data_IF_740076933561
#
_entry.id   IF_740076933561
#
_cell.length_a   1.000
_cell.length_b   1.000
_cell.length_c   1.000
_cell.angle_alpha   90.00
_cell.angle_beta   90.00
_cell.angle_gamma   90.00
#
_symmetry.space_group_name_H-M   'P 1'
#
loop_
_entity.id
_entity.type
_entity.pdbx_description
1 polymer ?
#
# COMPACT_ATOMS: atom_id res chain seq x y z
N UNK A 1 10.47 -77.74 -38.64
CA UNK A 1 11.73 -77.22 -39.27
C UNK A 1 11.80 -75.86 -39.70
N UNK A 2 11.71 -75.03 -38.98
CA UNK A 2 12.01 -73.46 -39.42
C UNK A 2 11.01 -72.54 -38.98
N UNK A 3 10.74 -71.62 -38.07
CA UNK A 3 10.49 -70.87 -37.71
C UNK A 3 10.07 -69.61 -38.29
N UNK A 4 8.65 -68.77 -38.50
CA UNK A 4 8.56 -67.86 -39.17
C UNK A 4 8.37 -66.79 -37.96
N UNK A 5 9.12 -65.83 -38.03
CA UNK A 5 9.23 -64.82 -36.98
C UNK A 5 7.91 -63.71 -37.37
N UNK A 6 7.13 -63.17 -36.81
CA UNK A 6 6.17 -62.19 -36.86
C UNK A 6 6.95 -60.90 -36.93
N UNK A 7 6.64 -60.44 -38.52
CA UNK A 7 7.43 -58.66 -37.91
C UNK A 7 5.82 -57.75 -38.24
N UNK A 8 5.66 -57.46 -37.20
CA UNK A 8 4.49 -56.34 -36.86
C UNK A 8 4.40 -54.83 -37.38
N UNK A 9 3.94 -54.29 -38.21
CA UNK A 9 4.44 -52.94 -38.66
C UNK A 9 4.06 -51.84 -37.26
N UNK A 10 5.50 -51.33 -37.57
CA UNK A 10 6.13 -50.06 -36.45
C UNK A 10 4.70 -48.90 -36.64
N UNK A 11 3.93 -48.95 -37.74
CA UNK A 11 3.40 -47.80 -38.35
C UNK A 11 2.19 -47.32 -37.52
N UNK A 12 1.72 -48.08 -36.87
CA UNK A 12 -0.11 -47.96 -36.02
C UNK A 12 0.42 -47.38 -34.77
N UNK A 13 1.88 -47.11 -34.38
CA UNK A 13 1.92 -46.02 -33.15
C UNK A 13 1.93 -45.07 -32.96
N UNK A 14 2.77 -44.61 -34.51
CA UNK A 14 2.63 -43.30 -34.54
C UNK A 14 1.54 -42.07 -35.03
N UNK A 15 0.80 -42.76 -35.34
CA UNK A 15 -0.76 -42.57 -35.95
C UNK A 15 -1.02 -41.69 -34.76
N UNK A 16 -1.45 -42.92 -33.53
CA UNK A 16 -2.19 -42.55 -32.02
C UNK A 16 -1.72 -41.62 -31.75
N UNK A 17 -0.19 -41.60 -31.44
CA UNK A 17 0.47 -40.17 -30.58
C UNK A 17 -0.02 -39.15 -31.31
N UNK A 18 0.28 -38.61 -32.26
CA UNK A 18 -0.14 -37.26 -33.03
C UNK A 18 -1.47 -37.07 -32.94
N UNK A 19 -2.54 -37.80 -32.57
CA UNK A 19 -3.96 -37.80 -32.85
C UNK A 19 -4.11 -37.37 -31.41
N UNK A 20 -3.45 -38.00 -30.55
CA UNK A 20 -3.15 -37.47 -28.89
C UNK A 20 -3.30 -36.05 -28.63
N UNK A 21 -1.90 -35.81 -29.42
CA UNK A 21 -1.17 -34.60 -28.85
C UNK A 21 -2.36 -33.54 -29.74
N UNK A 22 -2.87 -33.66 -30.81
CA UNK A 22 -3.41 -32.62 -31.45
C UNK A 22 -5.21 -32.32 -30.92
N UNK A 23 -5.46 -33.68 -30.16
CA UNK A 23 -6.48 -33.50 -29.16
C UNK A 23 -6.13 -32.50 -27.86
N UNK A 24 -5.30 -32.93 -27.13
CA UNK A 24 -4.95 -32.22 -26.31
C UNK A 24 -4.54 -30.74 -26.52
N UNK A 25 -3.91 -30.03 -28.01
CA UNK A 25 -4.01 -28.83 -28.08
C UNK A 25 -5.46 -28.10 -28.12
N UNK A 26 -6.38 -29.21 -29.22
CA UNK A 26 -7.50 -28.40 -29.30
C UNK A 26 -8.35 -27.99 -28.05
N UNK A 27 -8.02 -28.70 -26.84
CA UNK A 27 -8.67 -28.77 -25.45
C UNK A 27 -7.74 -27.04 -24.84
N UNK A 28 -7.01 -27.18 -24.76
CA UNK A 28 -6.18 -25.96 -24.52
C UNK A 28 -6.38 -24.70 -25.09
N UNK A 29 -7.19 -24.61 -26.69
CA UNK A 29 -7.34 -23.61 -27.15
C UNK A 29 -8.64 -22.79 -26.78
N UNK A 30 -9.76 -23.70 -26.29
CA UNK A 30 -10.88 -23.97 -25.43
C UNK A 30 -10.86 -23.26 -24.35
N UNK A 31 -10.32 -22.73 -23.44
CA UNK A 31 -10.14 -21.56 -22.19
C UNK A 31 -10.30 -20.39 -22.48
N UNK A 32 -11.26 -20.11 -23.58
CA UNK A 32 -12.00 -18.99 -23.48
C UNK A 32 -11.84 -18.32 -22.15
N UNK A 33 -11.00 -17.72 -21.38
CA UNK A 33 -10.94 -16.62 -20.14
C UNK A 33 -12.53 -15.91 -20.49
N UNK A 34 -13.70 -16.14 -19.89
CA UNK A 34 -14.68 -15.47 -19.68
C UNK A 34 -14.27 -13.82 -19.67
N UNK A 35 -14.41 -12.82 -20.37
CA UNK A 35 -13.99 -11.53 -20.36
C UNK A 35 -14.45 -11.02 -19.73
N UNK A 36 -15.47 -11.43 -18.93
CA UNK A 36 -17.02 -10.55 -18.53
C UNK A 36 -17.05 -10.45 -16.65
N UNK A 37 -16.08 -10.83 -16.10
CA UNK A 37 -15.90 -10.85 -14.34
C UNK A 37 -15.00 -9.73 -14.00
N UNK A 38 -14.00 -9.26 -15.29
CA UNK A 38 -12.86 -8.01 -14.46
C UNK A 38 -13.77 -7.08 -14.07
N UNK A 39 -13.48 -6.15 -12.72
CA UNK A 39 -13.96 -5.12 -12.55
C UNK A 39 -13.11 -3.98 -13.48
N UNK A 40 -13.97 -2.85 -14.09
CA UNK A 40 -13.58 -2.07 -14.84
C UNK A 40 -13.81 -0.87 -14.71
N UNK A 41 -13.11 0.56 -14.46
CA UNK A 41 -13.24 1.99 -14.27
C UNK A 41 -13.21 2.51 -15.80
N UNK A 42 -13.50 3.53 -15.45
CA UNK A 42 -13.20 4.67 -16.43
C UNK A 42 -11.73 5.66 -15.74
N UNK A 43 -11.32 5.91 -15.01
CA UNK A 43 -10.84 6.85 -14.67
C UNK A 43 -9.04 6.07 -14.89
N UNK A 44 -8.19 6.74 -15.51
CA UNK A 44 -6.91 6.14 -15.64
C UNK A 44 -5.87 5.37 -14.65
N UNK A 45 -5.97 5.70 -13.51
CA UNK A 45 -5.47 5.49 -12.65
C UNK A 45 -5.78 5.09 -11.15
N UNK A 46 -5.98 3.69 -10.59
CA UNK A 46 -7.38 3.49 -9.39
C UNK A 46 -6.27 2.18 -8.68
N UNK A 47 -6.59 2.00 -7.69
CA UNK A 47 -6.06 0.93 -6.76
C UNK A 47 -7.55 0.66 -5.32
N UNK A 48 -7.87 -0.63 -4.89
CA UNK A 48 -8.29 -0.49 -4.00
C UNK A 48 -7.47 -1.76 -3.01
N UNK A 49 -7.22 -1.25 -1.82
CA UNK A 49 -6.87 -1.87 -1.01
C UNK A 49 -7.28 -2.11 0.38
N UNK A 50 -7.13 -3.49 0.68
CA UNK A 50 -7.40 -4.12 1.81
C UNK A 50 -6.01 -3.57 3.55
N UNK A 51 -6.64 -2.92 3.80
CA UNK A 51 -5.11 -2.27 5.00
C UNK A 51 -4.96 -2.80 5.62
N UNK A 52 -6.29 -3.95 6.21
CA UNK A 52 -5.37 -4.83 7.14
C UNK A 52 -4.74 -6.24 6.77
N UNK A 53 -4.59 -6.80 5.83
CA UNK A 53 -3.90 -7.35 5.17
C UNK A 53 -2.79 -7.18 4.34
N UNK A 54 -2.90 -5.82 4.22
CA UNK A 54 -2.16 -5.19 2.82
C UNK A 54 -2.49 -5.42 1.79
N UNK A 55 -3.34 -6.54 1.19
CA UNK A 55 -3.78 -7.08 -0.23
C UNK A 55 -4.34 -6.00 -0.96
N UNK A 56 -3.74 -5.68 -2.53
CA UNK A 56 -4.04 -4.84 -3.37
C UNK A 56 -5.28 -6.11 -4.22
N UNK A 57 -6.68 -5.54 -4.06
CA UNK A 57 -8.19 -5.90 -4.80
C UNK A 57 -8.06 -6.05 -6.07
N UNK A 58 -8.01 -4.67 -6.15
CA UNK A 58 -7.71 -3.90 -7.73
C UNK A 58 -6.64 -3.05 -8.25
N UNK A 59 -6.19 -3.23 -9.01
CA UNK A 59 -4.64 -2.27 -9.84
C UNK A 59 -4.90 -2.10 -10.84
N UNK A 60 -5.17 -0.42 -11.32
CA UNK A 60 -4.86 0.16 -12.43
C UNK A 60 -4.38 1.29 -12.67
N UNK A 61 -2.83 1.37 -13.76
CA UNK A 61 -2.09 2.31 -13.04
C UNK A 61 -1.47 2.58 -11.82
N UNK A 62 -1.44 1.56 -11.19
CA UNK A 62 -0.53 1.67 -9.76
C UNK A 62 0.70 2.33 -9.41
N UNK A 63 1.79 1.99 -9.99
CA UNK A 63 2.55 2.66 -10.45
C UNK A 63 3.26 3.37 -10.80
N UNK A 64 1.80 4.20 -11.75
CA UNK A 64 2.26 5.54 -12.65
C UNK A 64 2.43 6.87 -11.74
N UNK A 65 3.55 7.66 -12.12
CA UNK A 65 3.94 8.96 -11.39
C UNK A 65 2.43 9.93 -11.93
N UNK A 66 1.75 10.24 -10.92
CA UNK A 66 1.01 11.08 -11.51
C UNK A 66 1.13 12.63 -10.63
N UNK A 67 0.25 13.58 -10.75
CA UNK A 67 0.05 14.82 -10.01
C UNK A 67 -1.04 14.71 -8.60
N UNK A 68 -0.38 14.50 -7.84
CA UNK A 68 -1.39 14.52 -6.49
C UNK A 68 -2.93 15.63 -6.55
N UNK A 69 -2.68 16.80 -6.76
CA UNK A 69 -3.27 18.26 -6.08
C UNK A 69 -3.19 17.85 -5.03
N UNK A 70 -4.54 18.46 -3.82
CA UNK A 70 -4.71 18.24 -2.55
C UNK A 70 -4.45 16.96 -1.89
N UNK A 71 -4.33 15.88 -2.66
CA UNK A 71 -3.99 15.02 -1.89
C UNK A 71 -2.56 14.55 -1.27
N UNK A 72 -1.63 15.31 -1.99
CA UNK A 72 -0.14 15.84 -1.11
C UNK A 72 -0.62 16.01 0.43
N UNK A 73 -1.43 17.25 0.51
CA UNK A 73 -2.11 17.26 1.95
C UNK A 73 -2.22 15.92 3.06
N UNK A 74 -2.05 15.11 2.64
CA UNK A 74 -1.92 13.98 3.54
C UNK A 74 -0.67 13.35 4.02
N UNK A 75 0.41 14.08 3.04
CA UNK A 75 1.90 13.98 3.76
C UNK A 75 1.82 15.12 4.61
N UNK A 76 1.08 16.15 4.15
CA UNK A 76 1.51 17.27 5.20
C UNK A 76 0.75 17.17 6.55
N UNK A 77 -0.17 16.29 6.42
CA UNK A 77 -0.86 15.49 8.01
C UNK A 77 -0.34 14.61 8.57
N UNK A 78 0.20 13.85 7.56
CA UNK A 78 1.13 12.85 8.14
C UNK A 78 2.27 13.40 9.04
N UNK A 79 3.27 14.06 8.50
CA UNK A 79 4.42 14.64 9.01
C UNK A 79 4.11 15.63 10.09
N UNK A 80 2.81 16.61 10.58
CA UNK A 80 2.48 16.85 11.50
C UNK A 80 2.32 16.18 12.65
N UNK A 81 0.98 14.96 12.53
CA UNK A 81 0.89 14.15 12.90
C UNK A 81 2.35 12.98 13.50
N UNK A 82 2.74 12.91 12.81
CA UNK A 82 4.22 12.68 12.95
C UNK A 82 5.40 13.70 14.20
N UNK A 83 5.42 14.80 14.17
CA UNK A 83 5.79 15.74 14.49
C UNK A 83 5.14 15.68 16.54
N UNK A 84 3.85 15.71 16.68
CA UNK A 84 2.72 15.50 17.85
C UNK A 84 3.07 14.55 18.41
N UNK A 85 3.70 13.08 17.78
CA UNK A 85 3.17 11.91 18.21
C UNK A 85 4.92 11.88 19.17
N UNK A 86 5.50 12.64 18.08
CA UNK A 86 7.33 13.27 18.80
C UNK A 86 7.75 13.71 20.15
N UNK A 87 6.22 14.50 20.26
CA UNK A 87 6.14 15.86 20.99
C UNK A 87 7.21 16.60 20.99
N UNK A 88 7.15 16.96 19.80
CA UNK A 88 7.83 18.25 18.55
C UNK A 88 6.88 19.54 18.55
N UNK A 89 5.69 18.99 18.17
CA UNK A 89 4.22 19.91 18.37
C UNK A 89 3.30 19.41 19.09
N UNK A 90 2.39 20.64 19.40
CA UNK A 90 1.43 20.31 20.12
C UNK A 90 0.19 20.64 19.31
N UNK A 91 -1.12 20.26 19.53
CA UNK A 91 -2.09 20.18 18.93
C UNK A 91 -2.80 22.28 19.74
N UNK A 92 -2.25 22.97 20.58
CA UNK A 92 -2.05 24.00 21.21
C UNK A 92 -1.34 25.11 20.84
N UNK A 93 -0.31 24.35 20.09
CA UNK A 93 0.72 25.57 19.34
C UNK A 93 0.27 26.20 18.23
N UNK A 94 0.75 27.76 18.12
CA UNK A 94 -0.41 28.10 17.29
C UNK A 94 0.65 29.11 16.12
N UNK A 95 0.44 28.81 15.24
CA UNK A 95 0.90 29.30 13.46
C UNK A 95 0.55 30.70 13.09
N UNK A 96 1.03 31.52 12.98
CA UNK A 96 0.98 32.93 12.39
C UNK A 96 0.79 33.00 10.73
N UNK A 97 -0.53 33.31 10.05
CA UNK A 97 -0.98 33.54 8.96
C UNK A 97 -0.20 34.46 8.35
N UNK A 98 1.36 34.44 7.85
CA UNK A 98 1.93 35.29 7.09
C UNK A 98 1.26 35.96 5.75
N UNK A 99 1.56 37.16 5.22
CA UNK A 99 0.88 37.64 4.28
C UNK A 99 1.42 36.66 3.09
N UNK A 100 2.06 35.61 3.04
CA UNK A 100 2.35 34.22 2.01
C UNK A 100 1.42 33.44 1.48
N UNK A 101 1.16 33.22 3.16
CA UNK A 101 -0.26 32.10 3.19
C UNK A 101 -1.53 32.89 3.09
N UNK A 102 -1.55 34.39 3.41
CA UNK A 102 -3.20 34.88 3.02
C UNK A 102 -2.93 34.96 1.85
N UNK A 103 -2.10 35.24 0.88
CA UNK A 103 -2.23 35.68 -0.69
C UNK A 103 -2.50 34.30 -1.31
N UNK A 104 -0.93 33.26 -1.07
CA UNK A 104 -0.97 32.36 -2.13
C UNK A 104 -2.24 31.22 -1.52
N UNK A 105 -2.61 30.97 -0.63
CA UNK A 105 -3.34 30.08 0.33
C UNK A 105 -4.83 30.49 0.56
N UNK A 106 -4.44 31.94 1.04
CA UNK A 106 -6.45 32.47 1.47
C UNK A 106 -7.30 32.89 0.34
N UNK A 107 -7.90 33.80 0.77
CA UNK A 107 -9.15 34.11 0.29
C UNK A 107 -8.39 34.78 -0.88
N UNK A 108 -7.79 35.62 -1.12
CA UNK A 108 -6.99 36.10 -2.76
C UNK A 108 -6.62 35.21 -3.43
N UNK A 109 -6.32 33.97 -3.22
CA UNK A 109 -5.81 32.61 -3.90
C UNK A 109 -7.59 32.33 -4.72
N UNK A 110 -8.46 32.67 -4.66
CA UNK A 110 -9.63 31.88 -5.17
C UNK A 110 -9.74 30.70 -4.54
N UNK A 111 -8.56 29.76 -3.91
CA UNK A 111 -8.17 28.33 -4.00
C UNK A 111 -9.02 27.80 -2.81
N UNK A 112 -8.61 26.66 -2.27
CA UNK A 112 -8.92 26.23 -0.69
C UNK A 112 -8.42 26.95 0.26
N UNK A 113 -9.65 27.08 0.79
CA UNK A 113 -9.09 28.41 2.04
C UNK A 113 -9.60 28.20 3.55
N UNK A 114 -9.70 27.90 4.47
CA UNK A 114 -10.11 27.77 5.69
C UNK A 114 -10.58 29.95 6.11
N UNK A 115 -10.26 30.38 5.34
CA UNK A 115 -10.78 32.19 5.51
C UNK A 115 -9.82 32.55 6.31
N UNK A 116 -8.74 32.39 6.89
CA UNK A 116 -7.75 32.58 7.88
C UNK A 116 -7.22 33.76 7.70
N UNK A 117 -7.57 34.74 8.32
CA UNK A 117 -6.85 36.45 8.39
C UNK A 117 -5.60 36.34 8.33
N UNK A 118 -5.11 37.29 7.76
CA UNK A 118 -3.65 37.61 7.59
C UNK A 118 -3.23 38.42 9.05
N UNK A 119 -2.23 37.49 9.34
CA UNK A 119 -1.79 38.08 10.92
C UNK A 119 -1.88 37.35 12.04
N UNK A 120 -3.29 36.97 11.59
CA UNK A 120 -4.31 35.64 13.02
C UNK A 120 -2.64 34.67 13.37
N UNK A 121 -3.04 34.53 14.68
CA UNK A 121 -2.27 33.38 15.28
C UNK A 121 -3.25 32.09 15.17
N UNK A 122 -3.22 30.80 14.93
CA UNK A 122 -4.02 29.94 14.92
C UNK A 122 -3.71 28.52 15.40
N UNK A 123 -4.50 28.11 16.61
CA UNK A 123 -3.91 26.43 16.71
C UNK A 123 -3.49 25.41 15.70
N UNK A 124 -3.03 24.49 15.86
CA UNK A 124 -2.51 23.83 15.02
C UNK A 124 -3.64 22.76 15.11
N UNK A 125 -4.50 22.65 16.22
CA UNK A 125 -5.64 22.10 15.69
C UNK A 125 -6.74 22.24 15.19
N UNK A 126 -6.89 23.74 14.83
CA UNK A 126 -7.74 24.54 13.90
C UNK A 126 -7.29 24.33 12.80
N UNK A 127 -6.08 24.24 12.57
CA UNK A 127 -5.39 24.41 10.92
C UNK A 127 -5.70 23.11 10.36
N UNK A 128 -5.30 21.97 11.16
CA UNK A 128 -5.54 20.34 11.06
C UNK A 128 -7.13 20.41 10.52
N UNK A 129 -8.09 21.37 11.28
CA UNK A 129 -9.34 20.86 10.97
C UNK A 129 -9.56 21.60 9.56
N UNK A 130 -9.42 22.48 9.19
CA UNK A 130 -9.07 23.52 7.89
C UNK A 130 -8.40 22.94 6.97
N UNK A 131 -7.60 21.89 6.94
CA UNK A 131 -6.89 20.93 6.05
C UNK A 131 -7.81 19.68 5.55
N UNK A 132 -8.30 19.10 6.71
CA UNK A 132 -9.01 18.00 6.36
C UNK A 132 -10.36 18.62 5.98
N UNK A 133 -10.93 19.57 6.42
CA UNK A 133 -12.57 19.89 5.69
C UNK A 133 -12.55 20.58 4.86
N UNK A 134 -11.82 21.47 5.07
CA UNK A 134 -12.06 23.09 3.68
C UNK A 134 -10.83 22.42 2.80
N UNK A 135 -9.74 21.88 2.88
CA UNK A 135 -8.84 21.49 2.06
C UNK A 135 -7.81 22.86 1.79
N UNK A 136 -7.28 23.30 3.15
CA UNK A 136 -7.06 24.61 3.35
C UNK A 136 -6.02 24.81 3.01
N UNK A 137 -5.30 26.15 1.56
CA UNK A 137 -4.09 26.00 1.41
C UNK A 137 -3.39 27.09 2.80
N UNK A 138 -4.21 28.09 3.11
CA UNK A 138 -4.14 28.88 4.01
C UNK A 138 -2.82 28.53 5.40
N UNK A 139 -3.73 27.24 5.86
CA UNK A 139 -3.57 26.42 6.75
C UNK A 139 -1.94 25.65 6.53
N UNK A 140 -1.86 25.01 5.46
CA UNK A 140 -0.67 23.86 4.91
C UNK A 140 0.56 25.36 5.07
N UNK A 141 0.25 26.31 4.18
CA UNK A 141 1.39 27.33 3.85
C UNK A 141 2.07 27.94 5.39
N UNK A 142 0.96 28.15 6.27
CA UNK A 142 1.40 28.49 7.82
C UNK A 142 1.95 27.46 8.46
N UNK A 143 1.52 26.40 8.49
CA UNK A 143 2.28 25.31 9.13
C UNK A 143 4.14 25.12 8.61
N UNK A 144 4.06 25.11 7.23
CA UNK A 144 5.03 25.16 6.51
C UNK A 144 6.18 26.06 6.41
N UNK A 145 5.56 27.60 6.61
CA UNK A 145 6.28 28.41 7.44
C UNK A 145 7.04 28.24 8.95
N UNK A 146 5.88 27.76 9.12
CA UNK A 146 6.44 27.68 10.92
C UNK A 146 7.16 26.79 11.18
N UNK A 147 7.02 25.69 10.77
CA UNK A 147 8.37 24.59 10.72
C UNK A 147 9.11 24.48 10.16
N UNK A 148 9.44 25.07 8.87
CA UNK A 148 10.86 25.12 8.12
C UNK A 148 10.89 25.81 7.07
N UNK A 149 10.60 27.27 8.03
CA UNK A 149 10.55 28.39 7.24
C UNK A 149 10.25 28.95 6.10
N UNK A 150 10.07 27.94 5.27
CA UNK A 150 9.34 28.36 4.04
C UNK A 150 8.61 26.81 3.40
N UNK A 151 7.67 26.91 2.30
CA UNK A 151 7.01 26.00 1.42
C UNK A 151 8.08 24.75 0.84
N UNK A 152 9.39 25.32 0.35
CA UNK A 152 10.28 24.50 -0.66
C UNK A 152 10.94 23.73 0.70
N UNK A 153 11.71 24.56 1.82
CA UNK A 153 12.24 23.49 2.68
C UNK A 153 11.11 22.47 3.57
N UNK A 154 10.04 22.57 3.32
CA UNK A 154 8.93 21.54 4.23
C UNK A 154 8.88 20.84 3.04
N UNK A 155 9.01 20.94 1.86
CA UNK A 155 8.85 20.45 1.14
C UNK A 155 9.52 18.77 0.86
N UNK A 156 10.72 19.57 0.84
CA UNK A 156 12.13 18.50 1.36
C UNK A 156 11.85 17.71 2.82
N UNK A 157 11.44 18.19 3.74
CA UNK A 157 11.23 17.52 5.03
C UNK A 157 10.24 16.13 4.43
N UNK A 158 9.20 16.53 3.51
CA UNK A 158 7.91 15.68 3.43
C UNK A 158 8.81 14.85 2.65
N UNK A 159 9.13 14.82 1.63
CA UNK A 159 9.98 14.10 0.66
C UNK A 159 10.82 13.33 1.73
N UNK A 160 11.65 13.46 2.55
CA UNK A 160 12.33 13.19 3.43
C UNK A 160 11.76 12.23 4.39
N UNK A 161 10.46 12.45 4.88
CA UNK A 161 9.28 11.52 5.62
C UNK A 161 8.89 10.48 4.79
N UNK A 162 8.54 10.50 3.77
CA UNK A 162 8.12 9.71 2.51
C UNK A 162 8.73 8.81 2.49
N UNK A 163 10.21 8.93 2.01
CA UNK A 163 11.11 7.51 1.94
C UNK A 163 11.47 6.70 3.31
N UNK A 164 11.14 7.57 4.55
CA UNK A 164 11.21 7.17 6.18
C UNK A 164 9.86 5.77 6.16
N UNK A 165 9.04 6.59 5.69
CA UNK A 165 7.72 5.25 5.33
C UNK A 165 7.60 4.75 5.10
N UNK A 166 8.62 4.42 3.62
CA UNK A 166 8.88 3.56 2.57
C UNK A 166 7.91 3.97 1.57
N UNK A 167 7.70 5.39 0.85
CA UNK A 167 6.99 5.66 -0.34
C UNK A 167 7.92 6.18 -0.81
N UNK A 168 8.82 5.36 -1.78
CA UNK A 168 9.96 5.50 -2.68
C UNK A 168 9.64 5.99 -3.32
N UNK A 169 8.47 6.09 -4.24
CA UNK A 169 8.76 6.93 -5.84
C UNK A 169 7.92 8.49 -5.54
N UNK A 170 7.19 8.54 -4.93
CA UNK A 170 6.69 10.26 -4.90
C UNK A 170 6.95 10.65 -4.07
N UNK A 171 7.44 12.15 -4.38
CA UNK A 171 8.14 13.43 -4.27
C UNK A 171 6.97 14.36 -3.99
N UNK A 172 7.23 15.09 -3.19
CA UNK A 172 6.56 16.19 -2.18
C UNK A 172 7.31 17.59 -2.37
N UNK A 173 6.66 18.39 -2.81
CA UNK A 173 7.65 19.82 -3.10
C UNK A 173 7.12 20.73 -2.54
N UNK A 174 5.40 20.90 -1.51
CA UNK A 174 5.20 21.90 -1.18
C UNK A 174 4.14 21.15 -0.26
N UNK A 175 3.69 22.04 0.35
CA UNK A 175 2.42 21.32 1.35
C UNK A 175 1.14 21.45 1.11
N UNK A 176 0.95 21.91 0.03
CA UNK A 176 -0.83 22.13 -0.67
C UNK A 176 -1.05 21.41 -1.56
N UNK A 177 -0.14 20.87 -2.45
CA UNK A 177 0.07 19.97 -3.67
C UNK A 177 -0.59 21.27 -4.66
N UNK A 178 -0.19 22.17 -4.67
CA UNK A 178 0.21 23.43 -5.69
C UNK A 178 0.74 22.24 -6.93
N UNK A 179 0.60 22.70 -8.45
CA UNK A 179 0.95 21.92 -9.30
C UNK A 179 2.47 22.74 -9.50
N UNK A 180 3.32 21.43 -9.27
CA UNK A 180 4.78 21.81 -9.47
C UNK A 180 5.47 20.43 -10.53
N UNK A 181 6.37 20.47 -11.59
CA UNK A 181 6.82 19.72 -12.30
C UNK A 181 6.81 18.66 -11.46
N UNK A 182 7.86 18.38 -10.49
CA UNK A 182 8.82 17.29 -9.58
C UNK A 182 7.52 16.85 -7.98
N UNK A 183 6.31 17.48 -8.04
CA UNK A 183 5.51 17.02 -7.23
C UNK A 183 4.46 15.98 -7.93
N UNK A 184 4.98 14.63 -7.76
CA UNK A 184 4.44 13.64 -8.03
C UNK A 184 4.29 12.28 -7.33
N UNK A 185 2.85 11.74 -7.28
CA UNK A 185 2.99 10.28 -6.41
C UNK A 185 2.59 9.16 -7.26
N UNK A 186 2.22 7.99 -6.50
CA UNK A 186 1.39 6.85 -7.19
C UNK A 186 0.43 6.32 -6.58
N UNK A 187 -0.34 5.80 -7.04
CA UNK A 187 -1.77 5.75 -6.56
C UNK A 187 -1.01 4.59 -5.33
N UNK A 188 -0.72 3.84 -5.70
CA UNK A 188 -0.20 2.89 -4.85
C UNK A 188 0.46 3.34 -3.49
N UNK A 189 0.92 4.46 -3.50
CA UNK A 189 1.98 4.94 -2.27
C UNK A 189 1.25 5.95 -1.65
N UNK A 190 -0.26 6.53 -2.78
CA UNK A 190 -1.10 7.13 -1.54
C UNK A 190 -2.25 6.50 -0.72
N UNK A 191 -2.59 4.92 -1.24
CA UNK A 191 -2.98 4.15 -0.71
C UNK A 191 -1.81 3.29 0.88
N UNK A 192 -1.15 3.57 0.56
CA UNK A 192 0.07 2.98 1.69
C UNK A 192 0.21 4.48 2.76
N UNK A 193 0.18 5.40 2.21
CA UNK A 193 0.20 6.44 3.08
C UNK A 193 -1.19 6.37 3.65
N UNK A 194 -2.31 6.14 3.03
CA UNK A 194 -3.59 6.45 4.07
C UNK A 194 -3.78 5.15 4.91
N UNK A 195 -3.16 3.94 4.38
CA UNK A 195 -2.79 3.02 5.53
C UNK A 195 -2.03 3.51 6.94
N UNK A 196 -1.21 3.98 6.18
CA UNK A 196 -0.21 4.15 7.33
C UNK A 196 -0.74 5.71 8.25
N UNK A 197 -1.29 6.27 7.92
CA UNK A 197 -2.11 7.37 8.90
C UNK A 197 -3.05 6.91 9.90
N UNK A 198 -3.95 5.85 9.15
CA UNK A 198 -4.68 5.18 10.12
C UNK A 198 -4.33 4.06 10.92
N UNK A 199 -3.27 3.36 10.82
CA UNK A 199 -2.26 2.72 11.45
C UNK A 199 -1.77 3.31 12.79
N UNK A 200 -1.25 4.09 12.49
CA UNK A 200 -0.08 5.19 13.41
C UNK A 200 -0.65 6.04 14.15
N UNK A 201 -1.68 6.85 13.55
CA UNK A 201 -2.21 7.49 14.59
C UNK A 201 -3.79 8.07 14.34
N UNK A 202 -4.28 6.32 15.34
CA UNK A 202 -5.48 6.06 15.25
C UNK A 202 -6.31 7.71 15.92
N UNK A 203 -5.81 8.46 17.15
CA UNK A 203 -6.50 9.08 17.72
C UNK A 203 -6.44 10.23 16.96
N UNK A 204 -5.70 10.79 15.93
CA UNK A 204 -5.97 11.65 14.45
C UNK A 204 -7.10 11.27 13.34
N UNK A 205 -7.20 9.86 13.21
CA UNK A 205 -8.40 9.45 11.60
C UNK A 205 -9.57 9.94 12.11
N UNK A 206 -10.17 10.06 13.15
CA UNK A 206 -11.34 10.40 13.17
C UNK A 206 -11.40 11.99 12.67
N UNK A 207 -10.94 12.77 12.73
CA UNK A 207 -11.01 13.97 12.10
C UNK A 207 -11.15 13.60 10.38
N UNK A 208 -10.85 13.04 9.84
CA UNK A 208 -11.00 12.61 8.54
C UNK A 208 -12.61 12.24 8.38
N UNK A 209 -13.33 11.78 9.13
CA UNK A 209 -14.92 11.31 8.74
C UNK A 209 -15.70 12.95 9.56
N UNK A 210 -15.33 13.82 9.86
CA UNK A 210 -16.00 15.12 10.01
C UNK A 210 -17.01 15.80 8.71
N UNK A 211 -18.11 16.60 8.79
CA UNK A 211 -18.85 16.36 8.13
C UNK A 211 -18.42 18.00 7.19
N UNK A 212 -17.84 18.42 8.26
CA UNK A 212 -18.56 20.04 8.52
C UNK A 212 -17.26 20.58 9.29
N UNK A 213 -16.71 21.66 9.64
CA UNK A 213 -15.93 22.40 10.28
C UNK A 213 -16.04 24.37 10.25
N UNK A 214 -16.29 24.60 11.10
CA UNK A 214 -16.64 26.45 10.68
C UNK A 214 -15.41 26.83 11.67
N UNK A 215 -15.22 27.96 10.72
CA UNK A 215 -14.01 28.62 11.09
C UNK A 215 -14.27 30.14 11.25
N UNK A 216 -14.23 31.38 12.35
CA UNK A 216 -14.86 32.06 12.01
C UNK A 216 -16.04 32.79 11.81
N UNK A 217 -16.73 32.21 12.14
CA UNK A 217 -18.34 32.03 11.66
C UNK A 217 -18.54 31.58 10.62
N UNK A 218 -17.64 31.09 9.53
CA UNK A 218 -17.55 30.47 7.88
C UNK A 218 -17.70 29.14 8.63
N UNK A 219 -18.92 28.85 7.78
CA UNK A 219 -19.24 26.87 7.82
C UNK A 219 -19.11 26.33 6.72
N UNK A 220 -17.81 25.56 6.34
CA UNK A 220 -17.73 24.77 5.31
C UNK A 220 -17.92 23.30 5.37
N UNK A 221 -18.54 22.50 4.25
CA UNK A 221 -18.57 20.91 4.39
C UNK A 221 -17.26 20.41 3.97
N UNK A 222 -16.83 19.10 4.63
CA UNK A 222 -15.96 18.47 3.85
C UNK A 222 -15.97 18.09 2.70
N UNK A 223 -15.03 18.38 1.45
CA UNK A 223 -15.15 17.81 0.15
C UNK A 223 -15.61 16.41 -0.06
N UNK A 224 -15.27 15.34 0.72
CA UNK A 224 -15.43 14.37 0.55
C UNK A 224 -16.64 13.92 0.17
N UNK A 225 -17.26 13.17 -1.27
CA UNK A 225 -18.44 13.13 -1.04
C UNK A 225 -18.83 12.11 -0.74
N UNK A 226 -17.89 10.61 -0.49
CA UNK A 226 -18.10 9.68 0.21
C UNK A 226 -19.03 9.96 1.78
N UNK A 227 -18.64 10.48 2.54
CA UNK A 227 -18.98 10.91 3.70
C UNK A 227 -20.85 10.55 3.73
N UNK A 228 -21.76 11.22 2.31
CA UNK A 228 -22.20 11.97 2.32
C UNK A 228 -23.23 10.22 2.10
N UNK A 229 -22.71 9.36 1.39
CA UNK A 229 -22.89 8.45 0.57
C UNK A 229 -23.85 7.66 1.55
N UNK A 230 -23.93 7.28 2.50
CA UNK A 230 -24.11 6.42 3.58
C UNK A 230 -23.55 4.73 3.32
N UNK A 231 -22.31 4.55 3.06
CA UNK A 231 -21.37 3.29 2.41
C UNK A 231 -20.41 3.10 3.70
N UNK A 232 -20.33 4.03 5.03
CA UNK A 232 -19.69 3.46 6.09
C UNK A 232 -18.19 4.15 5.69
N UNK A 233 -18.21 5.37 4.93
CA UNK A 233 -17.13 5.98 4.33
C UNK A 233 -16.96 6.95 5.48
N UNK A 234 -15.75 7.15 6.20
CA UNK A 234 -15.13 7.94 7.45
C UNK A 234 -13.71 8.64 6.86
N UNK A 235 -12.91 8.63 5.76
CA UNK A 235 -11.99 9.25 5.05
C UNK A 235 -11.68 8.70 3.37
N UNK A 236 -10.52 9.79 3.09
CA UNK A 236 -10.06 10.86 3.92
C UNK A 236 -9.75 12.19 3.03
N UNK A 237 -9.70 12.24 1.93
CA UNK A 237 -9.09 13.57 0.74
C UNK A 237 -9.39 13.28 -0.66
N UNK A 238 -9.51 14.83 -1.02
CA UNK A 238 -9.80 14.97 -2.78
C UNK A 238 -8.96 16.00 -2.87
N UNK A 239 -8.33 15.56 -4.37
CA UNK A 239 -7.73 16.58 -5.04
C UNK A 239 -8.20 16.93 -6.43
N UNK A 240 -7.81 18.46 -6.63
CA UNK A 240 -8.72 18.57 -7.89
C UNK A 240 -7.35 19.86 -8.53
N UNK A 241 -6.81 19.68 -9.75
CA UNK A 241 -6.27 20.81 -10.31
C UNK A 241 -6.37 20.52 -11.96
N UNK A 242 -6.38 21.44 -12.81
CA UNK A 242 -6.34 21.38 -13.97
C UNK A 242 -5.36 20.18 -14.75
N UNK A 243 -4.09 20.21 -14.15
CA UNK A 243 -3.33 18.87 -14.43
C UNK A 243 -3.82 17.80 -14.53
N UNK A 244 -3.98 17.47 -12.73
CA UNK A 244 -4.37 16.36 -12.15
C UNK A 244 -5.69 15.90 -12.39
N UNK A 245 -7.04 16.44 -13.13
CA UNK A 245 -8.05 16.29 -12.66
C UNK A 245 -8.77 16.01 -11.37
N UNK A 246 -9.71 15.20 -11.07
CA UNK A 246 -10.22 14.95 -9.65
C UNK A 246 -10.01 13.37 -9.58
N UNK A 247 -9.46 14.02 -7.85
CA UNK A 247 -8.55 12.74 -7.45
C UNK A 247 -9.38 12.76 -5.79
N UNK A 248 -9.11 11.53 -5.47
CA UNK A 248 -9.97 11.11 -4.34
C UNK A 248 -8.69 9.63 -3.55
N UNK A 249 -8.84 10.22 -2.37
CA UNK A 249 -8.50 8.97 -1.10
C UNK A 249 -9.59 8.57 -0.18
N UNK A 250 -10.59 7.83 -0.41
CA UNK A 250 -11.35 7.06 0.42
C UNK A 250 -11.07 6.28 1.08
N UNK A 251 -11.65 6.19 1.67
CA UNK A 251 -11.77 4.66 3.40
C UNK A 251 -13.14 4.38 3.16
N UNK A 252 -13.77 3.32 3.52
CA UNK A 252 -15.30 3.05 4.08
C UNK A 252 -14.97 1.63 5.02
N UNK A 253 -15.73 1.09 5.88
CA UNK A 253 -15.76 -0.02 6.95
C UNK A 253 -17.40 -0.51 6.77
N UNK A 254 -17.51 -1.70 6.07
CA UNK A 254 -18.82 -2.64 6.25
C UNK A 254 -18.67 -3.96 6.80
N UNK A 255 -19.12 -4.00 7.82
CA UNK A 255 -19.28 -4.96 8.89
C UNK A 255 -17.91 -5.40 9.38
N UNK A 256 -16.70 -4.61 10.11
CA UNK A 256 -15.74 -4.30 10.72
C UNK A 256 -14.64 -4.99 9.59
N UNK A 257 -14.70 -4.81 8.22
CA UNK A 257 -14.17 -4.78 6.96
C UNK A 257 -13.96 -3.95 6.43
N UNK A 258 -12.80 -2.94 6.28
CA UNK A 258 -11.89 -1.71 5.92
C UNK A 258 -11.27 -1.93 4.77
N UNK A 259 -11.60 -0.98 3.87
CA UNK A 259 -11.39 -0.89 2.35
C UNK A 259 -10.88 0.48 2.34
N UNK A 260 -9.40 1.12 1.58
CA UNK A 260 -9.31 1.90 0.83
C UNK A 260 -9.59 1.89 -0.79
N UNK A 261 -9.98 2.81 -1.31
CA UNK A 261 -10.15 3.31 -2.15
C UNK A 261 -9.41 4.69 -3.02
N UNK A 262 -8.35 4.40 -3.70
CA UNK A 262 -7.67 5.55 -4.33
C UNK A 262 -8.53 6.03 -6.00
N UNK A 263 -8.26 7.18 -6.56
CA UNK A 263 -8.76 7.21 -7.66
C UNK A 263 -8.15 8.43 -8.13
N UNK A 264 -7.68 8.85 -9.54
CA UNK A 264 -6.90 9.84 -9.82
C UNK A 264 -7.64 10.02 -11.27
N UNK A 265 -7.53 11.59 -12.00
CA UNK A 265 -7.41 11.51 -13.61
C UNK A 265 -9.10 11.85 -14.05
N UNK A 266 -10.16 11.44 -12.84
CA UNK A 266 -11.40 11.55 -13.10
C UNK A 266 -11.89 13.00 -13.85
N UNK A 267 -12.58 13.13 -14.79
CA UNK A 267 -13.26 14.20 -15.87
C UNK A 267 -14.28 15.33 -14.76
N UNK A 268 -14.68 14.68 -14.08
CA UNK A 268 -15.60 15.78 -12.84
C UNK A 268 -15.71 15.03 -11.60
N UNK A 269 -16.10 15.38 -10.60
CA UNK A 269 -16.58 15.74 -9.55
C UNK A 269 -17.76 14.66 -9.20
N UNK A 270 -18.19 14.26 -10.04
CA UNK A 270 -19.37 13.44 -10.06
C UNK A 270 -18.58 11.68 -10.45
N UNK A 271 -17.80 12.04 -11.66
CA UNK A 271 -17.31 10.88 -12.22
C UNK A 271 -15.86 9.83 -10.98
N UNK A 272 -15.32 11.32 -10.04
CA UNK A 272 -14.54 10.84 -8.94
C UNK A 272 -15.35 10.19 -7.93
N UNK A 273 -16.73 10.72 -7.56
CA UNK A 273 -17.49 9.91 -6.38
C UNK A 273 -17.91 8.63 -6.79
N UNK A 274 -18.34 8.79 -8.25
CA UNK A 274 -19.34 7.59 -8.53
C UNK A 274 -17.81 6.27 -8.81
N UNK A 275 -16.96 6.65 -9.24
CA UNK A 275 -15.75 5.23 -9.50
C UNK A 275 -15.11 4.87 -8.13
N UNK A 276 -14.96 6.19 -7.25
CA UNK A 276 -14.33 5.38 -6.06
C UNK A 276 -15.71 4.61 -5.44
N UNK A 277 -17.27 4.75 -5.61
CA UNK A 277 -17.90 4.12 -5.12
C UNK A 277 -18.19 2.98 -5.26
N UNK A 278 -17.75 3.23 -6.35
CA UNK A 278 -17.89 1.32 -7.63
C UNK A 278 -16.83 0.71 -7.07
N UNK A 279 -15.63 1.16 -6.95
CA UNK A 279 -14.56 0.45 -6.36
C UNK A 279 -14.48 -0.10 -5.32
N UNK A 280 -14.98 0.84 -4.04
CA UNK A 280 -15.61 0.09 -2.64
C UNK A 280 -16.24 -1.20 -2.89
N UNK A 281 -17.21 -1.10 -3.21
CA UNK A 281 -19.01 -1.36 -3.31
C UNK A 281 -18.21 -3.28 -4.23
N UNK A 282 -17.39 -3.14 -5.38
CA UNK A 282 -16.45 -3.93 -5.84
C UNK A 282 -15.51 -4.94 -4.72
N UNK A 283 -15.23 -4.56 -4.02
CA UNK A 283 -14.13 -4.72 -2.76
C UNK A 283 -15.24 -5.34 -2.04
N UNK A 284 -16.07 -4.76 -1.35
CA UNK A 284 -16.99 -4.95 -0.36
C UNK A 284 -18.03 -6.56 -0.66
N UNK A 285 -18.64 -6.45 -2.27
CA UNK A 285 -19.43 -7.64 -2.45
C UNK A 285 -18.65 -8.80 -3.02
N UNK A 286 -17.53 -8.47 -4.05
CA UNK A 286 -16.18 -9.06 -5.02
C UNK A 286 -15.62 -10.20 -4.29
N UNK A 287 -15.12 -9.93 -3.05
CA UNK A 287 -14.01 -10.52 -2.30
C UNK A 287 -14.78 -11.21 -0.53
N UNK A 288 -14.09 -12.53 0.00
CA UNK A 288 -13.87 -12.55 1.16
C UNK A 288 -12.57 -13.05 1.67
N UNK A 289 -12.59 -12.41 3.35
CA UNK A 289 -11.23 -12.88 3.58
C UNK A 289 -11.05 -14.45 4.16
N UNK A 290 -9.84 -14.86 3.64
CA UNK A 290 -9.36 -16.18 3.76
C UNK A 290 -8.66 -16.86 4.71
N UNK A 291 -8.52 -17.37 6.31
CA UNK A 291 -7.16 -17.11 6.97
C UNK A 291 -6.24 -18.22 6.25
N UNK A 292 -5.02 -17.50 6.32
CA UNK A 292 -3.93 -19.15 5.13
C UNK A 292 -3.13 -19.09 6.31
N UNK A 293 -3.02 -18.89 7.47
CA UNK A 293 -2.05 -18.73 8.60
C UNK A 293 -3.11 -18.86 9.99
N UNK A 294 -3.08 -19.43 11.05
CA UNK A 294 -3.52 -18.65 12.76
C UNK A 294 -2.80 -18.46 12.81
N UNK A 295 -2.87 -17.55 13.99
CA UNK A 295 -1.45 -17.07 14.99
C UNK A 295 -0.67 -18.14 15.85
N UNK A 296 0.45 -17.98 15.55
CA UNK A 296 1.23 -18.89 16.32
C UNK A 296 1.37 -20.23 15.18
N UNK A 297 0.61 -20.53 13.70
CA UNK A 297 1.07 -21.42 13.20
C UNK A 297 2.62 -21.56 12.43
N UNK A 298 2.87 -22.21 12.31
CA UNK A 298 4.46 -22.10 11.13
C UNK A 298 4.47 -22.08 10.34
N UNK A 299 4.90 -21.12 9.49
CA UNK A 299 4.23 -20.98 8.15
C UNK A 299 6.19 -21.47 7.11
N UNK A 300 6.62 -21.98 7.93
CA UNK A 300 8.27 -22.29 7.09
C UNK A 300 9.06 -22.00 8.31
N UNK A 301 10.48 -22.45 7.49
CA UNK A 301 11.85 -22.59 8.71
C UNK A 301 12.60 -21.74 8.24
N UNK A 302 13.20 -21.34 8.72
CA UNK A 302 14.55 -20.28 8.65
C UNK A 302 15.85 -20.96 8.76
N UNK A 303 17.36 -21.03 7.85
CA UNK A 303 17.99 -21.90 8.30
C UNK A 303 19.00 -20.77 9.30
N UNK A 304 19.85 -21.37 10.48
CA UNK A 304 20.73 -20.80 11.39
C UNK A 304 22.42 -21.09 11.33
N UNK A 305 23.10 -20.51 11.10
CA UNK A 305 24.61 -20.48 10.97
C UNK A 305 25.23 -20.41 12.13
N UNK A 306 25.35 -21.59 12.73
CA UNK A 306 26.70 -21.28 14.45
C UNK A 306 25.87 -21.84 15.43
N UNK A 307 24.29 -22.39 15.38
CA UNK A 307 23.23 -22.06 16.32
C UNK A 307 23.29 -23.59 17.12
N UNK A 308 22.58 -23.37 18.26
CA UNK A 308 22.40 -24.69 19.18
C UNK A 308 21.63 -25.47 18.51
N UNK A 309 20.85 -24.90 17.07
CA UNK A 309 19.48 -25.56 16.13
C UNK A 309 20.08 -25.15 14.71
N UNK A 310 19.74 -26.15 14.18
CA UNK A 310 19.79 -25.75 12.57
C UNK A 310 18.76 -24.86 11.97
N UNK A 311 17.90 -24.84 12.23
CA UNK A 311 16.53 -24.32 11.92
C UNK A 311 15.58 -23.41 13.33
N UNK A 312 14.90 -22.25 12.98
CA UNK A 312 14.52 -21.86 13.54
C UNK A 312 12.61 -21.66 13.03
N UNK A 313 11.38 -22.73 13.77
CA UNK A 313 10.43 -22.17 12.59
C UNK A 313 10.38 -20.42 12.91
N UNK A 314 9.34 -20.25 11.48
CA UNK A 314 8.84 -18.60 10.99
C UNK A 314 6.98 -18.92 11.70
N UNK A 315 6.59 -17.81 11.86
CA UNK A 315 5.32 -17.31 12.38
C UNK A 315 5.32 -16.15 11.79
N UNK A 316 4.27 -15.64 12.20
CA UNK A 316 3.33 -14.19 11.12
C UNK A 316 3.29 -13.54 12.63
N UNK A 317 2.88 -12.16 12.69
CA UNK A 317 2.79 -11.53 13.71
C UNK A 317 1.39 -11.46 14.23
N UNK A 318 0.60 -12.29 13.58
CA UNK A 318 -0.77 -12.55 14.15
C UNK A 318 -1.41 -13.27 12.81
N UNK A 319 -2.62 -13.49 13.39
CA UNK A 319 -3.35 -14.59 12.60
C UNK A 319 -3.26 -13.86 10.73
N UNK A 320 -2.46 -14.29 9.78
CA UNK A 320 -2.47 -14.01 8.14
C UNK A 320 -3.77 -14.19 7.56
N UNK A 321 -4.67 -13.32 6.62
CA UNK A 321 -5.73 -13.42 6.26
C UNK A 321 -5.08 -13.05 4.82
N UNK A 322 -5.39 -13.54 3.89
CA UNK A 322 -5.83 -13.05 2.48
C UNK A 322 -6.91 -12.98 1.78
N UNK A 323 -7.53 -11.67 0.69
CA UNK A 323 -8.48 -11.62 0.19
C UNK A 323 -8.82 -12.31 -1.07
N UNK A 324 -9.90 -12.86 -1.00
CA UNK A 324 -10.02 -14.02 -2.01
C UNK A 324 -11.38 -13.74 -2.90
N UNK A 325 -11.14 -13.55 -4.41
CA UNK A 325 -12.41 -13.01 -4.85
C UNK A 325 -13.86 -14.73 -4.84
N UNK A 326 -14.83 -14.49 -4.29
CA UNK A 326 -15.99 -14.89 -4.07
C UNK A 326 -16.05 -16.05 -5.27
N UNK A 327 -16.21 -15.61 -6.38
CA UNK A 327 -16.02 -16.63 -7.09
C UNK A 327 -15.33 -17.47 -7.93
N UNK A 328 -14.36 -17.61 -6.99
CA UNK A 328 -13.23 -18.36 -6.82
C UNK A 328 -12.02 -18.78 -7.92
N UNK A 329 -11.01 -19.44 -7.99
CA UNK A 329 -10.32 -20.12 -9.17
C UNK A 329 -8.81 -19.61 -9.32
N UNK A 330 -8.44 -18.66 -8.18
CA UNK A 330 -7.10 -17.56 -8.63
C UNK A 330 -6.43 -19.00 -7.79
N UNK A 331 -5.45 -19.71 -8.13
CA UNK A 331 -4.25 -20.06 -7.45
C UNK A 331 -3.13 -19.51 -6.67
N UNK A 332 -3.32 -19.45 -5.54
CA UNK A 332 -2.12 -18.24 -4.58
C UNK A 332 -1.15 -19.23 -5.18
N UNK A 333 -0.24 -18.61 -4.85
CA UNK A 333 1.43 -18.99 -4.63
C UNK A 333 1.72 -18.10 -3.25
N UNK A 334 2.43 -19.32 -2.37
CA UNK A 334 2.72 -18.47 -0.99
C UNK A 334 4.70 -18.76 -0.84
N UNK A 335 5.54 -17.72 -0.63
CA UNK A 335 6.85 -18.23 -0.55
C UNK A 335 7.22 -17.25 0.63
N UNK A 336 8.09 -18.07 1.64
CA UNK A 336 8.97 -17.43 2.22
C UNK A 336 10.51 -17.36 1.92
N UNK A 337 10.69 -15.78 1.69
CA UNK A 337 11.36 -15.11 1.24
C UNK A 337 12.77 -14.70 2.97
N UNK A 338 13.88 -15.06 2.90
CA UNK A 338 14.56 -14.50 3.84
C UNK A 338 16.23 -14.59 3.37
N UNK A 339 16.81 -13.62 3.96
CA UNK A 339 18.55 -13.90 3.88
C UNK A 339 19.38 -15.14 4.70
N UNK A 340 19.36 -15.75 4.10
CA UNK A 340 19.90 -16.98 4.60
C UNK A 340 21.70 -17.50 4.33
N UNK A 341 21.87 -18.29 5.22
CA UNK A 341 21.84 -18.68 6.77
C UNK A 341 21.49 -17.35 7.81
N UNK A 342 21.06 -17.36 8.63
CA UNK A 342 20.45 -16.43 9.86
C UNK A 342 21.89 -16.57 11.22
N UNK A 343 22.93 -15.79 11.33
CA UNK A 343 23.72 -15.79 12.14
C UNK A 343 22.73 -16.38 13.39
N UNK A 344 23.63 -17.12 14.32
CA UNK A 344 23.13 -17.22 15.97
C UNK A 344 23.52 -16.00 17.04
N UNK A 345 23.47 -16.00 17.81
CA UNK A 345 21.90 -15.66 18.37
C UNK A 345 20.67 -15.22 17.82
N UNK A 346 19.39 -15.73 17.69
CA UNK A 346 18.34 -15.74 17.28
C UNK A 346 17.29 -15.16 18.41
N UNK A 347 16.88 -13.93 18.75
CA UNK A 347 15.51 -14.42 19.18
C UNK A 347 14.03 -14.27 18.80
N UNK A 348 13.38 -14.79 20.04
CA UNK A 348 11.71 -15.26 19.86
C UNK A 348 11.18 -14.00 19.63
N UNK A 349 10.91 -13.85 18.32
CA UNK A 349 10.21 -12.07 18.12
C UNK A 349 10.93 -11.45 17.09
N UNK A 350 11.82 -11.84 16.84
CA UNK A 350 13.04 -11.67 15.76
C UNK A 350 12.39 -11.72 14.08
N UNK A 351 12.57 -10.51 14.07
CA UNK A 351 11.73 -10.26 12.24
C UNK A 351 13.09 -11.14 11.20
N UNK A 352 12.76 -12.04 10.88
CA UNK A 352 13.92 -12.42 9.97
C UNK A 352 13.70 -12.84 8.82
N UNK A 353 12.41 -12.64 7.78
CA UNK A 353 11.84 -12.90 6.71
C UNK A 353 10.46 -12.10 6.61
N UNK A 354 9.94 -12.62 5.49
CA UNK A 354 8.63 -12.30 4.71
C UNK A 354 8.17 -13.27 3.86
N UNK A 355 6.64 -13.17 4.15
CA UNK A 355 6.10 -14.33 3.60
C UNK A 355 5.29 -13.70 2.18
N UNK A 356 5.71 -13.92 0.79
CA UNK A 356 5.15 -13.05 -0.24
C UNK A 356 4.01 -14.57 -0.62
N UNK A 357 2.99 -13.84 -0.84
CA UNK A 357 1.53 -14.59 -1.65
C UNK A 357 1.15 -13.56 -2.87
N UNK A 358 1.56 -14.44 -3.87
CA UNK A 358 0.54 -14.00 -5.29
C UNK A 358 -0.49 -14.62 -5.65
N UNK A 359 -0.93 -13.76 -6.30
CA UNK A 359 -2.19 -14.20 -6.91
C UNK A 359 -2.38 -14.04 -8.37
N UNK A 360 -2.19 -14.99 -9.05
CA UNK A 360 -1.31 -15.33 -10.54
C UNK A 360 -0.08 -14.50 -10.26
N UNK A 361 0.05 -13.40 -11.44
CA UNK A 361 1.33 -12.64 -11.63
C UNK A 361 1.18 -11.50 -10.34
N UNK A 362 0.49 -10.85 -9.60
CA UNK A 362 -0.05 -10.12 -9.03
C UNK A 362 0.20 -10.47 -7.42
N UNK A 363 1.12 -9.73 -6.83
CA UNK A 363 1.73 -9.60 -5.32
C UNK A 363 0.73 -9.42 -4.34
N UNK A 364 -0.10 -10.47 -3.98
CA UNK A 364 -1.36 -10.04 -3.10
C UNK A 364 -1.39 -9.77 -1.87
N UNK A 365 -0.25 -10.11 -1.28
CA UNK A 365 -0.01 -10.37 0.03
C UNK A 365 1.39 -10.47 0.36
N UNK A 366 2.22 -9.30 1.62
CA UNK A 366 3.42 -9.18 1.87
C UNK A 366 3.52 -8.97 3.61
N UNK A 367 4.02 -10.34 4.20
CA UNK A 367 3.96 -9.72 5.49
C UNK A 367 5.35 -10.27 6.29
N UNK A 368 6.21 -9.85 7.58
CA UNK A 368 6.84 -9.87 7.90
C UNK A 368 6.78 -11.45 9.09
N UNK A 369 8.01 -12.42 8.66
CA UNK A 369 7.99 -13.23 9.76
C UNK A 369 9.10 -13.34 10.73
N UNK A 370 8.67 -13.90 11.60
CA UNK A 370 9.37 -13.86 12.83
C UNK A 370 9.87 -15.44 13.34
N UNK A 371 11.06 -15.09 14.29
CA UNK A 371 11.47 -16.60 15.00
C UNK A 371 10.54 -16.82 15.64
N UNK A 372 9.91 -18.21 16.09
CA UNK A 372 9.35 -18.35 16.79
C UNK A 372 9.82 -18.69 18.24
N UNK A 373 11.28 -19.38 18.66
CA UNK A 373 11.75 -19.27 19.36
C UNK A 373 13.04 -18.66 19.07
N UNK A 374 13.31 -18.77 20.40
CA UNK A 374 14.96 -18.51 20.78
C UNK A 374 15.87 -19.85 20.11
N UNK A 375 17.19 -19.23 19.62
CA UNK A 375 18.27 -20.00 19.42
C UNK A 375 18.91 -19.46 19.89
N UNK A 376 20.05 -20.43 20.67
CA UNK A 376 21.27 -19.76 21.19
C UNK A 376 22.65 -20.34 20.37
N UNK A 377 23.76 -20.09 20.89
CA UNK A 377 24.87 -19.86 20.17
C UNK A 377 25.30 -21.66 20.37
N UNK A 378 25.49 -22.37 18.96
CA UNK A 378 25.86 -23.27 19.41
C UNK A 378 27.55 -23.84 19.52
N UNK A 379 27.77 -25.24 20.05
CA UNK A 379 29.06 -25.85 20.09
C UNK A 379 30.06 -25.05 19.34
N UNK A 380 31.40 -24.90 19.23
CA UNK A 380 32.52 -25.00 18.61
C UNK A 380 32.59 -26.03 17.57
N UNK A 381 32.23 -27.36 17.88
CA UNK A 381 32.24 -28.15 16.77
C UNK A 381 31.22 -27.67 15.80
N UNK A 382 29.87 -27.45 16.32
CA UNK A 382 28.85 -27.27 15.19
C UNK A 382 29.35 -25.84 14.34
N UNK A 383 29.73 -25.04 15.11
CA UNK A 383 30.30 -23.62 14.68
C UNK A 383 30.87 -23.91 12.94
N UNK A 384 32.18 -25.18 13.53
CA UNK A 384 33.11 -25.50 12.46
C UNK A 384 32.39 -26.05 11.18
N UNK A 385 31.47 -27.13 11.43
CA UNK A 385 30.27 -27.49 10.59
C UNK A 385 30.01 -26.76 9.72
N UNK A 386 28.91 -25.87 10.49
CA UNK A 386 28.72 -25.27 9.55
C UNK A 386 29.24 -24.06 8.65
N UNK A 387 30.46 -23.70 9.06
CA UNK A 387 31.66 -23.41 8.54
C UNK A 387 31.86 -23.95 6.90
N UNK A 388 32.18 -24.99 7.55
CA UNK A 388 32.93 -26.02 6.30
C UNK A 388 31.21 -26.03 4.75
N UNK A 389 30.46 -26.22 5.34
CA UNK A 389 29.34 -26.47 4.85
C UNK A 389 28.99 -25.49 3.91
N UNK A 390 29.17 -24.02 4.72
CA UNK A 390 29.07 -23.24 3.76
C UNK A 390 30.36 -22.47 2.71
N UNK A 391 31.14 -22.79 3.37
CA UNK A 391 32.18 -22.80 2.44
C UNK A 391 32.11 -23.78 1.11
N UNK A 392 31.44 -25.02 1.21
CA UNK A 392 31.73 -25.82 0.31
C UNK A 392 30.36 -25.66 -1.03
N UNK A 393 29.50 -25.11 -0.61
CA UNK A 393 27.97 -24.47 -1.17
C UNK A 393 28.58 -23.34 -1.88
N UNK A 394 29.19 -22.49 -1.20
CA UNK A 394 29.99 -21.13 -2.11
C UNK A 394 31.07 -21.74 -2.90
N UNK A 395 31.46 -22.53 -2.90
CA UNK A 395 32.52 -22.91 -3.88
C UNK A 395 31.52 -23.59 -5.08
N UNK A 396 30.88 -24.29 -4.83
CA UNK A 396 29.86 -24.95 -5.80
C UNK A 396 29.26 -23.69 -6.88
N UNK A 397 28.53 -23.25 -5.72
CA UNK A 397 28.08 -21.98 -6.72
C UNK A 397 28.76 -20.96 -7.40
N UNK A 398 29.72 -20.82 -7.09
CA UNK A 398 31.24 -19.80 -7.98
C UNK A 398 31.25 -21.03 -9.32
N UNK A 399 31.41 -22.03 -9.15
CA UNK A 399 31.53 -23.36 -10.16
C UNK A 399 30.47 -23.46 -11.29
N UNK A 400 29.10 -23.23 -10.76
CA UNK A 400 28.67 -23.36 -11.18
C UNK A 400 28.24 -22.08 -12.27
N UNK A 401 28.47 -20.82 -11.80
CA UNK A 401 28.28 -19.31 -12.43
C UNK A 401 29.45 -19.41 -13.17
N UNK A 402 30.19 -20.34 -13.43
CA UNK A 402 31.64 -19.94 -14.57
C UNK A 402 31.20 -20.89 -16.13
N UNK A 403 30.34 -21.82 -15.74
CA UNK A 403 29.69 -22.22 -16.55
C UNK A 403 28.41 -21.78 -17.55
#
# INVERSE_FOLDING_TARGET
>A
MRTIRDVLPRAYLATAIFAATMAFAQAASNMTVRKDDTFQTSVPNALLLDPDSNSVLFEKGGDELVAPASLAKLMTLEFVFNEIKQGRLKLTDEFTISENAWRKGGAPSHGSTMFAAIHSRISLDDLIHGIIVDSANDACIAIAEGVAGNEAAFGALLTKRAREIGLQKSTFTNATGYSEPNLRVTVRELAQLARHIMQTYPDFYPYFAEREFTWDKIRQQNRNPLLAMGIGADGLKTGETSEAGFNLVGSAVVDNFRLIAVVTGARSDKERADEARKLLDFGFHGFEARILFAEGQSIGEAKIFGGDTSYVPLVGPGTIRVMMPRNGGEHLIARVVYNGPVPAPVSKGQNIGKLKVWRGENLALEVPLQAADDVGPGSMTRRAMDAATELMIGLFRAGVNRL
#
